data_IF_697921255808
#
_entry.id   IF_697921255808
#
_cell.length_a   1.000
_cell.length_b   1.000
_cell.length_c   1.000
_cell.angle_alpha   90.00
_cell.angle_beta   90.00
_cell.angle_gamma   90.00
#
_symmetry.space_group_name_H-M   'P 1'
#
loop_
_entity.id
_entity.type
_entity.pdbx_description
1 polymer ?
#
# COMPACT_ATOMS: atom_id res chain seq x y z
N UNK A 1 20.26 -27.73 -17.31
CA UNK A 1 20.45 -27.05 -16.26
C UNK A 1 19.33 -27.08 -15.52
N UNK A 2 19.66 -28.09 -14.10
CA UNK A 2 18.57 -28.77 -12.98
C UNK A 2 17.82 -27.31 -12.51
N UNK A 3 16.53 -27.56 -12.79
CA UNK A 3 16.15 -25.60 -12.26
C UNK A 3 15.28 -26.36 -10.67
N UNK A 4 16.11 -26.21 -9.91
CA UNK A 4 16.43 -25.99 -8.20
C UNK A 4 15.22 -24.94 -8.24
N UNK A 5 13.94 -25.88 -7.93
CA UNK A 5 13.20 -24.83 -7.25
C UNK A 5 13.31 -24.27 -5.69
N UNK A 6 13.10 -23.05 -6.21
CA UNK A 6 13.20 -22.23 -5.13
C UNK A 6 12.39 -22.65 -3.66
N UNK A 7 13.48 -23.14 -2.69
CA UNK A 7 13.35 -23.42 -0.97
C UNK A 7 12.34 -22.38 -0.55
N UNK A 8 11.11 -23.05 0.29
CA UNK A 8 10.15 -22.22 1.18
C UNK A 8 11.03 -21.26 1.97
N UNK A 9 11.99 -21.28 2.53
CA UNK A 9 13.02 -20.63 3.86
C UNK A 9 13.28 -19.67 2.69
N UNK A 10 13.88 -19.51 1.68
CA UNK A 10 14.12 -18.38 0.96
C UNK A 10 13.04 -17.15 0.64
N UNK A 11 11.88 -17.88 0.00
CA UNK A 11 10.68 -17.48 -0.13
C UNK A 11 9.85 -16.69 1.09
N UNK A 12 10.42 -17.11 2.22
CA UNK A 12 9.67 -16.75 3.75
C UNK A 12 10.88 -15.85 3.97
N UNK A 13 12.08 -16.13 4.00
CA UNK A 13 13.16 -14.65 4.58
C UNK A 13 12.53 -13.79 3.71
N UNK A 14 12.74 -14.04 2.27
CA UNK A 14 12.45 -12.47 1.10
C UNK A 14 11.36 -12.09 1.95
N UNK A 15 10.03 -12.87 1.67
CA UNK A 15 8.79 -12.07 1.87
C UNK A 15 8.66 -11.67 3.20
N UNK A 16 9.26 -12.01 4.33
CA UNK A 16 9.58 -11.13 5.63
C UNK A 16 9.37 -9.71 5.51
N UNK A 17 10.90 -9.77 4.91
CA UNK A 17 11.15 -7.79 4.94
C UNK A 17 10.13 -7.14 4.21
N UNK A 18 9.28 -7.34 3.87
CA UNK A 18 7.92 -6.92 3.15
C UNK A 18 7.08 -6.47 4.37
N UNK A 19 7.05 -7.08 5.23
CA UNK A 19 6.18 -6.93 6.49
C UNK A 19 6.39 -5.46 7.51
N UNK A 20 7.57 -5.16 7.55
CA UNK A 20 7.98 -3.88 8.28
C UNK A 20 8.07 -2.71 6.83
N UNK A 21 8.35 -3.12 5.88
CA UNK A 21 8.39 -2.27 5.05
C UNK A 21 6.62 -1.79 4.47
N UNK A 22 5.81 -2.41 5.06
CA UNK A 22 4.29 -2.08 4.74
C UNK A 22 3.60 -1.80 5.97
N UNK A 23 4.24 -2.04 7.10
CA UNK A 23 3.93 -1.05 8.97
C UNK A 23 4.29 0.74 8.46
N UNK A 24 5.22 0.69 7.18
CA UNK A 24 5.42 2.12 7.27
C UNK A 24 4.27 3.14 6.71
N UNK A 25 3.40 2.18 5.63
CA UNK A 25 2.82 3.38 4.85
C UNK A 25 1.66 3.10 5.55
N UNK A 26 0.72 2.40 6.12
CA UNK A 26 -0.39 2.33 7.31
C UNK A 26 -0.30 3.43 8.52
N UNK A 27 0.82 3.77 9.01
CA UNK A 27 0.79 5.29 10.10
C UNK A 27 1.16 6.18 9.32
N UNK A 28 1.74 6.39 8.14
CA UNK A 28 2.19 7.26 7.16
C UNK A 28 0.32 7.88 6.48
N UNK A 29 -0.50 6.88 6.23
CA UNK A 29 -1.29 7.46 5.54
C UNK A 29 -2.26 7.61 6.63
N UNK A 30 -2.90 7.09 7.73
CA UNK A 30 -3.74 7.43 8.09
C UNK A 30 -3.28 8.19 10.20
N UNK A 31 -2.33 8.26 10.37
CA UNK A 31 -1.68 8.70 11.55
C UNK A 31 -0.75 9.76 11.93
N UNK A 32 0.03 9.84 10.75
CA UNK A 32 0.86 11.19 10.58
C UNK A 32 1.36 12.31 10.20
N UNK A 33 -0.58 12.48 9.31
CA UNK A 33 -1.00 13.92 9.07
C UNK A 33 -1.84 14.45 9.96
N UNK A 34 -2.62 13.44 10.91
CA UNK A 34 -3.36 13.92 12.08
C UNK A 34 -2.82 14.73 12.91
N UNK A 35 -1.53 13.66 13.49
CA UNK A 35 -0.46 13.89 14.15
C UNK A 35 0.05 15.10 14.31
N UNK A 36 0.91 15.40 12.93
CA UNK A 36 1.51 16.72 12.66
C UNK A 36 0.21 17.83 12.39
N UNK A 37 -0.97 17.62 12.11
CA UNK A 37 -1.81 18.83 11.73
C UNK A 37 -2.47 19.07 13.56
N UNK A 38 -2.71 17.85 14.00
CA UNK A 38 -3.48 18.28 15.44
C UNK A 38 -2.50 18.60 17.05
N UNK A 39 -1.79 17.46 16.68
CA UNK A 39 -0.95 17.66 18.39
C UNK A 39 0.50 18.44 17.85
N UNK A 40 1.26 18.84 16.72
CA UNK A 40 2.08 19.86 16.36
C UNK A 40 1.78 20.96 16.00
N UNK A 41 0.57 20.99 15.54
CA UNK A 41 -0.21 22.38 14.76
C UNK A 41 0.53 22.97 13.40
N UNK A 42 1.12 22.00 12.77
CA UNK A 42 1.13 22.51 11.83
C UNK A 42 0.22 22.15 10.72
N UNK A 43 -0.30 23.78 9.77
CA UNK A 43 -1.45 23.72 9.18
C UNK A 43 -1.23 22.53 7.82
N UNK A 44 -2.43 21.95 8.15
CA UNK A 44 -3.19 20.72 6.79
C UNK A 44 -2.59 20.91 5.41
N UNK A 45 -2.89 22.00 4.66
CA UNK A 45 -2.11 22.35 3.44
C UNK A 45 -0.48 22.66 3.78
N UNK A 46 -0.25 23.18 4.55
CA UNK A 46 1.50 22.77 4.45
C UNK A 46 1.65 21.56 4.44
N UNK A 47 1.18 20.51 4.97
CA UNK A 47 1.90 19.26 5.15
C UNK A 47 1.33 18.30 3.96
N UNK A 48 0.45 18.65 3.28
CA UNK A 48 -0.23 18.34 2.36
C UNK A 48 0.56 18.99 0.92
N UNK A 49 1.74 20.20 0.76
CA UNK A 49 2.00 20.56 0.32
C UNK A 49 3.76 20.00 0.10
N UNK A 50 3.53 19.98 1.37
CA UNK A 50 5.25 19.59 1.89
C UNK A 50 5.44 17.89 1.59
N UNK A 51 4.51 17.10 1.53
CA UNK A 51 3.87 15.72 0.79
C UNK A 51 4.08 15.54 -0.44
N UNK A 52 3.21 16.61 -1.19
CA UNK A 52 3.61 16.24 -2.30
C UNK A 52 5.11 16.39 -3.30
N UNK A 53 5.94 17.32 -2.36
CA UNK A 53 7.21 17.85 -2.59
C UNK A 53 8.35 16.67 -2.59
N UNK A 54 8.09 16.18 -0.95
CA UNK A 54 8.81 14.90 -0.44
C UNK A 54 8.81 14.23 -1.32
N UNK A 55 7.35 13.93 -1.93
CA UNK A 55 6.94 12.19 -2.74
C UNK A 55 7.14 12.65 -4.14
N UNK A 56 7.81 13.92 -4.83
CA UNK A 56 8.00 14.49 -6.34
C UNK A 56 9.52 14.24 -6.65
N UNK A 57 10.42 14.02 -5.05
CA UNK A 57 11.85 13.75 -5.38
C UNK A 57 12.18 12.12 -5.71
N UNK A 58 10.86 11.04 -5.16
CA UNK A 58 11.04 9.71 -5.75
C UNK A 58 11.17 10.05 -6.96
N UNK A 59 10.37 10.93 -7.99
CA UNK A 59 10.24 10.46 -9.35
C UNK A 59 11.87 10.73 -10.15
N UNK A 60 12.64 11.51 -9.28
CA UNK A 60 13.57 11.53 -9.53
C UNK A 60 15.13 9.94 -9.10
N UNK A 61 14.73 10.34 -7.56
CA UNK A 61 15.52 9.35 -7.12
C UNK A 61 15.28 7.99 -7.35
N UNK A 62 14.07 7.54 -7.93
CA UNK A 62 14.23 6.26 -8.23
C UNK A 62 14.65 5.54 -9.02
N UNK A 63 14.80 6.33 -10.86
CA UNK A 63 15.71 6.00 -11.58
C UNK A 63 17.23 6.37 -11.46
N UNK A 64 17.74 6.83 -10.76
CA UNK A 64 19.08 7.14 -9.97
C UNK A 64 19.08 5.88 -9.39
N UNK A 65 18.44 5.67 -8.27
CA UNK A 65 18.88 4.54 -7.60
C UNK A 65 18.36 2.99 -7.74
N UNK A 66 17.80 2.97 -9.23
CA UNK A 66 17.65 1.93 -9.75
C UNK A 66 18.64 1.77 -10.61
N UNK A 67 19.74 2.55 -11.51
CA UNK A 67 20.61 2.66 -11.90
C UNK A 67 22.14 2.15 -11.03
N UNK A 68 22.07 3.05 -10.03
CA UNK A 68 22.64 2.38 -9.52
C UNK A 68 23.05 1.28 -8.92
N UNK A 69 22.01 0.68 -8.41
CA UNK A 69 21.73 -0.86 -7.52
C UNK A 69 21.86 -1.57 -8.95
N UNK A 70 21.85 -1.46 -9.87
CA UNK A 70 22.12 -2.15 -11.24
C UNK A 70 23.58 -2.38 -11.44
N UNK A 71 24.58 -1.42 -11.43
CA UNK A 71 25.87 -0.90 -11.55
C UNK A 71 26.53 -1.35 -10.39
N UNK A 72 26.34 -1.79 -9.30
CA UNK A 72 27.00 -2.06 -8.13
C UNK A 72 26.83 -3.54 -8.51
N UNK A 73 28.51 -3.34 -7.84
CA UNK A 73 29.29 -5.07 -7.84
C UNK A 73 29.97 -5.33 -6.66
N UNK A 74 29.54 -5.88 -5.79
CA UNK A 74 30.17 -6.66 -4.24
C UNK A 74 30.44 -7.82 -4.01
N UNK A 75 31.23 -8.05 -3.13
CA UNK A 75 31.55 -9.65 -2.40
C UNK A 75 30.48 -9.97 -1.71
N UNK A 76 29.40 -9.20 -1.00
CA UNK A 76 28.04 -9.67 -0.59
C UNK A 76 26.85 -9.88 -1.52
N UNK A 77 27.24 -9.48 -2.59
CA UNK A 77 26.46 -9.31 -3.87
C UNK A 77 26.05 -7.74 -4.93
N UNK A 78 24.95 -8.26 -5.13
CA UNK A 78 24.43 -6.31 -5.72
C UNK A 78 23.44 -5.99 -5.10
N UNK A 79 22.30 -6.43 -4.36
CA UNK A 79 20.99 -5.99 -4.29
C UNK A 79 21.46 -5.63 -2.59
N UNK A 80 21.89 -6.34 -1.69
CA UNK A 80 22.11 -6.43 0.37
C UNK A 80 22.36 -4.95 0.01
N UNK A 81 23.87 -4.45 -0.74
CA UNK A 81 24.10 -3.25 0.19
C UNK A 81 23.37 -2.21 0.36
N UNK A 82 22.23 -2.17 -0.68
CA UNK A 82 21.58 -1.14 -0.12
C UNK A 82 20.56 -1.12 0.95
N UNK A 83 20.02 -2.45 0.77
CA UNK A 83 18.83 -3.07 2.10
C UNK A 83 20.10 -2.21 3.14
N UNK A 84 21.10 -2.78 3.43
CA UNK A 84 21.96 -2.64 4.45
C UNK A 84 22.25 -1.04 5.12
N UNK A 85 22.46 -0.27 3.62
CA UNK A 85 22.56 1.37 3.76
C UNK A 85 21.14 2.09 4.16
N UNK A 86 20.12 1.41 3.47
CA UNK A 86 18.57 1.55 3.66
C UNK A 86 18.28 2.22 5.02
N UNK A 87 18.44 0.45 5.39
CA UNK A 87 18.15 0.44 7.22
C UNK A 87 18.34 0.86 8.17
N UNK A 88 19.58 1.52 8.11
CA UNK A 88 19.34 2.39 9.24
C UNK A 88 18.95 3.98 8.99
N UNK A 89 19.24 4.45 7.76
CA UNK A 89 18.63 5.75 7.82
C UNK A 89 17.17 5.36 7.35
N UNK A 90 16.20 4.27 7.53
CA UNK A 90 14.81 4.42 7.36
C UNK A 90 14.73 4.30 8.63
N UNK A 91 15.35 3.39 9.97
CA UNK A 91 15.36 3.48 11.10
C UNK A 91 15.47 4.78 11.56
N UNK A 92 16.01 5.94 11.58
CA UNK A 92 16.96 7.17 12.14
C UNK A 92 15.59 8.17 11.92
N UNK A 93 14.83 7.85 10.39
CA UNK A 93 14.27 9.06 9.60
C UNK A 93 12.65 8.59 10.49
N UNK A 94 11.99 7.39 10.89
CA UNK A 94 10.99 6.94 11.57
C UNK A 94 11.05 7.22 13.11
N UNK A 95 12.44 7.28 13.59
CA UNK A 95 12.65 7.68 15.11
C UNK A 95 12.26 8.93 15.02
N UNK A 96 12.50 9.93 14.33
CA UNK A 96 12.76 11.54 14.63
C UNK A 96 11.49 11.91 13.78
N UNK A 97 10.52 11.17 12.73
CA UNK A 97 9.22 11.39 12.53
C UNK A 97 7.98 11.11 12.93
N UNK A 98 8.11 9.73 13.99
CA UNK A 98 7.12 9.33 14.84
C UNK A 98 7.39 9.58 16.21
N UNK A 99 9.07 9.90 17.28
CA UNK A 99 8.95 10.11 17.79
C UNK A 99 9.58 11.54 18.17
N UNK A 100 9.16 12.26 17.23
CA UNK A 100 9.58 14.00 17.64
C UNK A 100 9.59 14.36 19.26
N UNK A 101 10.27 15.36 19.22
CA UNK A 101 11.02 15.94 20.33
C UNK A 101 10.34 16.76 20.33
N UNK A 102 10.34 18.25 21.49
CA UNK A 102 9.25 18.77 21.63
C UNK A 102 9.87 20.21 20.66
N UNK A 103 10.52 20.28 20.49
CA UNK A 103 10.81 21.59 18.93
C UNK A 103 10.46 21.18 17.95
N UNK A 104 9.46 21.07 17.39
CA UNK A 104 8.94 20.68 15.73
C UNK A 104 8.55 21.87 14.90
N UNK A 105 9.90 22.17 14.05
CA UNK A 105 9.70 23.09 12.92
C UNK A 105 8.64 22.54 11.69
N UNK A 106 8.21 23.04 10.98
CA UNK A 106 8.51 22.96 9.68
C UNK A 106 9.57 21.99 8.80
N UNK A 107 10.80 22.93 8.55
CA UNK A 107 12.21 22.57 8.11
C UNK A 107 12.48 21.03 8.95
N UNK A 108 12.06 20.63 10.33
CA UNK A 108 12.33 19.45 10.83
C UNK A 108 11.42 18.19 9.65
N UNK A 109 10.26 18.81 10.12
CA UNK A 109 9.20 17.71 8.95
C UNK A 109 9.39 17.62 8.22
N UNK A 110 9.90 18.80 7.33
CA UNK A 110 10.13 17.76 5.59
C UNK A 110 11.59 17.09 5.56
N UNK A 111 12.69 17.68 6.16
CA UNK A 111 14.16 16.97 6.01
C UNK A 111 13.68 15.18 6.43
N UNK A 112 13.26 14.86 7.82
CA UNK A 112 12.46 13.66 8.11
C UNK A 112 12.05 12.73 7.28
N UNK A 113 11.10 14.23 6.90
CA UNK A 113 10.00 13.09 5.64
C UNK A 113 10.79 12.83 4.37
N UNK A 114 11.87 13.78 3.64
CA UNK A 114 12.33 13.64 2.48
C UNK A 114 13.77 12.46 2.82
N UNK A 115 14.34 12.11 3.97
CA UNK A 115 15.09 11.14 4.45
C UNK A 115 14.15 9.94 4.29
N UNK A 116 13.20 9.65 5.16
CA UNK A 116 12.21 8.76 5.12
C UNK A 116 11.92 8.06 3.71
N UNK A 117 11.81 9.22 2.49
CA UNK A 117 11.17 8.44 1.56
C UNK A 117 12.49 8.14 0.12
N UNK A 118 13.98 8.75 0.72
CA UNK A 118 14.89 8.08 0.32
C UNK A 118 15.39 7.09 1.02
N UNK A 119 15.34 6.98 2.29
CA UNK A 119 15.48 5.20 2.78
C UNK A 119 14.59 4.19 2.33
N UNK A 120 13.66 4.85 2.07
CA UNK A 120 12.66 4.11 1.74
C UNK A 120 12.84 3.04 0.49
N UNK A 121 13.06 4.43 -0.63
CA UNK A 121 13.73 4.35 -2.13
C UNK A 121 15.18 3.45 -2.17
N UNK A 122 16.07 3.57 -1.10
CA UNK A 122 17.18 3.13 -1.11
C UNK A 122 16.98 1.25 -0.67
N UNK A 123 15.63 0.75 -0.02
CA UNK A 123 15.28 -0.19 0.58
C UNK A 123 14.66 -0.73 -1.16
N UNK A 124 13.33 0.12 -1.36
CA UNK A 124 12.11 -0.87 -2.45
C UNK A 124 12.84 -1.32 -3.38
N UNK A 125 13.28 -0.48 -4.01
CA UNK A 125 14.15 -0.60 -5.73
C UNK A 125 14.97 -1.58 -5.62
N UNK A 126 15.85 -2.08 -5.12
CA UNK A 126 16.71 -2.99 -4.89
C UNK A 126 15.88 -4.51 -4.58
N UNK A 127 15.10 -4.10 -3.46
CA UNK A 127 14.25 -5.14 -2.66
C UNK A 127 13.30 -5.77 -3.93
N UNK A 128 12.81 -4.83 -5.02
CA UNK A 128 11.81 -5.63 -5.84
C UNK A 128 12.47 -6.06 -6.91
N UNK A 129 13.72 -5.41 -7.31
CA UNK A 129 14.62 -6.40 -8.52
C UNK A 129 15.14 -6.85 -7.68
N UNK A 130 15.89 -7.52 -6.44
CA UNK A 130 16.30 -8.48 -5.90
C UNK A 130 14.92 -9.62 -5.96
N UNK A 131 13.92 -9.62 -5.96
CA UNK A 131 12.44 -10.77 -5.96
C UNK A 131 12.07 -11.22 -7.28
N UNK A 132 12.60 -10.29 -8.37
CA UNK A 132 12.59 -10.67 -9.71
C UNK A 132 14.18 -11.58 -10.17
N UNK A 133 14.66 -11.44 -9.62
CA UNK A 133 16.59 -12.18 -9.61
C UNK A 133 16.64 -13.78 -8.98
N UNK A 134 15.82 -13.96 -8.15
CA UNK A 134 15.80 -15.15 -7.08
C UNK A 134 15.82 -16.14 -8.22
N UNK A 135 15.13 -16.22 -8.99
CA UNK A 135 15.19 -17.71 -10.03
C UNK A 135 14.50 -16.80 -11.81
N UNK A 136 15.15 -17.91 -12.34
CA UNK A 136 14.93 -17.69 -13.83
C UNK A 136 13.75 -17.97 -14.14
N UNK A 137 12.92 -18.61 -13.62
CA UNK A 137 11.60 -19.66 -13.74
C UNK A 137 10.68 -19.12 -13.15
N UNK A 138 9.89 -18.37 -14.02
CA UNK A 138 8.43 -17.70 -14.09
C UNK A 138 7.57 -18.43 -13.14
N UNK A 139 7.38 -19.38 -13.05
CA UNK A 139 6.18 -20.09 -12.04
C UNK A 139 7.03 -19.59 -10.14
N UNK A 140 8.41 -20.56 -9.75
CA UNK A 140 9.02 -20.05 -9.05
C UNK A 140 8.98 -18.00 -8.34
N UNK A 141 9.43 -17.19 -9.89
CA UNK A 141 9.12 -15.73 -9.32
C UNK A 141 7.52 -15.05 -8.89
N UNK A 142 6.63 -16.22 -9.64
CA UNK A 142 5.09 -15.48 -9.15
C UNK A 142 5.14 -16.24 -7.81
N UNK A 143 5.59 -17.45 -6.89
CA UNK A 143 5.48 -17.91 -6.15
C UNK A 143 6.49 -16.96 -4.97
N UNK A 144 7.34 -16.33 -5.73
CA UNK A 144 8.18 -15.45 -4.23
C UNK A 144 7.27 -14.04 -4.41
N UNK A 145 6.93 -13.75 -5.11
CA UNK A 145 5.94 -12.27 -5.28
C UNK A 145 4.87 -12.16 -4.60
N UNK A 146 3.99 -13.77 -4.71
CA UNK A 146 3.22 -14.29 -3.82
C UNK A 146 3.22 -14.22 -2.80
N UNK A 147 4.57 -15.10 -2.20
CA UNK A 147 4.87 -14.71 -1.37
C UNK A 147 5.45 -13.45 -0.12
N UNK A 148 5.16 -12.49 -1.04
CA UNK A 148 5.81 -11.16 -0.89
C UNK A 148 4.35 -10.09 -0.33
N UNK A 149 3.68 -10.16 -1.10
CA UNK A 149 1.89 -9.84 -0.90
C UNK A 149 1.61 -10.79 0.49
N UNK A 150 1.80 -11.74 0.58
CA UNK A 150 1.33 -12.52 1.91
C UNK A 150 2.08 -11.90 3.16
N UNK A 151 3.06 -11.71 3.32
CA UNK A 151 3.80 -11.16 4.13
C UNK A 151 3.88 -9.49 4.29
N UNK A 152 3.15 -9.03 3.09
CA UNK A 152 2.56 -7.39 3.41
C UNK A 152 1.49 -6.97 4.13
N UNK A 153 0.90 -7.99 3.58
CA UNK A 153 -0.86 -8.60 4.70
C UNK A 153 -0.65 -8.17 5.83
N UNK A 154 0.03 -9.18 6.01
CA UNK A 154 0.71 -9.77 7.64
C UNK A 154 1.23 -8.07 8.54
N UNK A 155 2.00 -7.43 7.74
CA UNK A 155 2.32 -6.02 7.97
C UNK A 155 1.45 -4.92 8.25
N UNK A 156 0.59 -4.83 7.24
CA UNK A 156 -0.74 -4.23 7.80
C UNK A 156 -1.52 -4.43 8.85
N UNK A 157 -1.72 -6.06 8.89
CA UNK A 157 -2.67 -6.02 10.06
C UNK A 157 -1.65 -5.80 11.20
N UNK A 158 -0.70 -6.44 11.42
CA UNK A 158 0.44 -5.78 12.50
C UNK A 158 0.17 -4.35 12.96
N UNK A 159 0.26 -3.56 12.08
CA UNK A 159 0.29 -2.06 11.84
C UNK A 159 -0.68 -1.82 12.56
N UNK A 160 -2.08 -1.93 12.44
CA UNK A 160 -3.77 -1.73 12.61
C UNK A 160 -3.78 -2.22 14.22
N UNK A 161 -3.03 -3.54 14.85
CA UNK A 161 -2.95 -4.06 15.93
C UNK A 161 -2.40 -3.39 16.99
N UNK A 162 -1.36 -2.34 16.63
CA UNK A 162 -0.67 -1.57 17.62
C UNK A 162 -1.34 -0.65 18.09
N UNK A 163 -1.78 0.33 17.18
CA UNK A 163 -3.10 1.69 17.96
C UNK A 163 -3.95 1.11 18.94
N UNK A 164 -4.70 -0.27 18.44
CA UNK A 164 -5.62 -1.05 19.07
C UNK A 164 -5.24 -1.47 20.67
N UNK A 165 -3.87 -1.96 20.44
CA UNK A 165 -3.48 -2.42 22.02
C UNK A 165 -3.29 -0.89 22.60
N UNK A 166 -2.79 0.18 22.22
CA UNK A 166 -2.22 1.28 22.95
C UNK A 166 -4.05 1.96 23.33
N UNK A 167 -5.13 1.82 22.23
CA UNK A 167 -6.26 1.80 22.14
C UNK A 167 -6.85 1.49 23.81
N UNK A 168 -6.60 -0.03 23.74
CA UNK A 168 -7.64 -0.53 24.87
C UNK A 168 -6.89 -0.44 26.13
N UNK A 169 -5.47 0.05 26.58
CA UNK A 169 -5.00 -0.57 27.20
C UNK A 169 -4.59 0.88 28.28
N UNK A 170 -4.92 0.35 29.61
CA UNK A 170 -5.11 1.88 30.30
C UNK A 170 -4.33 1.45 31.56
N UNK A 171 -3.71 2.51 32.71
CA UNK A 171 -3.32 2.71 33.75
C UNK A 171 -3.96 1.58 34.65
N UNK A 172 -3.06 0.20 35.03
CA UNK A 172 -4.31 -0.58 36.55
C UNK A 172 -4.85 -2.12 34.95
N UNK A 173 -4.91 -1.50 34.01
CA UNK A 173 -5.16 -2.64 33.28
C UNK A 173 -4.62 -4.29 33.39
N UNK A 174 -4.71 -5.47 33.66
CA UNK A 174 -3.32 -6.42 32.50
C UNK A 174 -3.48 -6.45 31.51
N UNK A 175 -2.43 -7.22 31.36
CA UNK A 175 -2.23 -7.37 29.64
C UNK A 175 -3.06 -8.82 29.42
N UNK A 176 -3.69 -9.65 29.87
CA UNK A 176 -4.74 -10.33 29.92
C UNK A 176 -5.83 -9.71 29.71
N UNK A 177 -6.18 -8.38 30.35
CA UNK A 177 -7.91 -8.02 30.09
C UNK A 177 -6.86 -6.92 28.92
N UNK A 178 -6.46 -6.73 28.59
CA UNK A 178 -6.11 -6.02 26.93
C UNK A 178 -6.36 -6.57 26.04
N UNK A 179 -5.98 -8.43 26.26
CA UNK A 179 -5.81 -8.62 25.29
C UNK A 179 -7.64 -9.00 25.03
N UNK A 180 -8.41 -9.56 26.10
CA UNK A 180 -9.88 -9.64 25.80
C UNK A 180 -10.49 -8.28 25.16
N UNK A 181 -9.89 -7.04 25.29
CA UNK A 181 -10.56 -5.73 25.16
C UNK A 181 -10.35 -5.64 23.88
N UNK A 182 -9.27 -5.95 23.17
CA UNK A 182 -8.44 -6.03 21.96
C UNK A 182 -9.78 -7.33 21.41
N UNK A 183 -9.72 -8.30 21.32
CA UNK A 183 -10.74 -9.59 20.60
C UNK A 183 -12.41 -8.78 21.09
N UNK A 184 -12.37 -8.09 22.22
CA UNK A 184 -13.89 -7.93 22.05
C UNK A 184 -14.11 -6.61 21.01
N UNK A 185 -12.99 -5.37 21.37
CA UNK A 185 -13.32 -4.29 19.93
C UNK A 185 -13.48 -5.27 18.72
N UNK A 186 -12.36 -6.32 18.76
CA UNK A 186 -12.38 -6.88 16.84
C UNK A 186 -13.47 -7.72 16.93
N UNK A 187 -14.16 -8.45 17.67
CA UNK A 187 -14.99 -9.47 17.30
C UNK A 187 -16.40 -9.57 17.87
N UNK A 188 -16.51 -8.26 18.69
CA UNK A 188 -17.89 -8.21 19.42
C UNK A 188 -18.31 -6.50 19.47
N UNK A 189 -17.48 -6.07 18.39
CA UNK A 189 -17.86 -4.41 18.10
C UNK A 189 -17.61 -3.31 18.86
N UNK A 190 -17.20 -3.74 20.58
CA UNK A 190 -17.40 -3.04 21.53
C UNK A 190 -16.33 -1.95 21.27
N UNK A 191 -16.70 -0.76 21.40
CA UNK A 191 -16.04 0.36 21.52
C UNK A 191 -15.49 0.93 23.05
N UNK A 192 -14.54 1.24 23.30
CA UNK A 192 -13.50 1.43 24.77
C UNK A 192 -13.42 2.94 24.68
N UNK A 193 -13.20 3.84 25.54
CA UNK A 193 -12.72 5.11 25.80
C UNK A 193 -11.49 4.97 25.87
N UNK A 194 -10.79 5.34 24.60
CA UNK A 194 -8.77 5.67 24.58
C UNK A 194 -8.69 6.54 26.05
N UNK A 195 -7.56 5.86 26.12
CA UNK A 195 -6.36 6.40 26.79
C UNK A 195 -5.14 6.91 26.60
N UNK A 196 -5.40 6.67 24.82
CA UNK A 196 -3.99 6.29 24.31
C UNK A 196 -4.15 7.69 24.07
N UNK A 197 -2.90 8.38 23.82
CA UNK A 197 -2.24 9.90 22.73
C UNK A 197 -2.11 9.62 21.62
N UNK A 198 -2.32 10.01 20.80
CA UNK A 198 -2.25 10.33 19.72
C UNK A 198 -0.19 9.58 19.44
N UNK A 199 0.00 10.93 20.42
CA UNK A 199 1.67 10.69 19.98
C UNK A 199 2.14 9.41 20.79
N UNK A 200 1.53 8.53 21.62
CA UNK A 200 2.11 7.45 21.77
C UNK A 200 1.78 6.26 20.90
N UNK A 201 0.45 5.96 20.56
CA UNK A 201 -0.11 5.83 19.10
C UNK A 201 1.11 5.78 18.54
N UNK A 202 1.99 6.17 17.60
CA UNK A 202 2.52 6.91 16.44
C UNK A 202 3.80 6.31 17.05
N UNK A 203 4.22 6.86 18.18
CA UNK A 203 5.72 6.17 19.06
C UNK A 203 5.89 4.86 18.81
N UNK A 204 4.57 4.16 19.51
CA UNK A 204 4.85 2.59 19.39
C UNK A 204 4.57 1.71 17.99
N UNK A 205 3.98 2.20 16.85
CA UNK A 205 3.91 2.07 15.79
C UNK A 205 5.70 2.58 15.12
N UNK A 206 6.24 3.45 15.58
CA UNK A 206 7.93 3.72 15.21
C UNK A 206 8.90 2.52 15.52
N UNK A 207 8.51 2.26 16.98
CA UNK A 207 9.30 1.16 17.87
C UNK A 207 9.19 0.17 17.45
N UNK A 208 7.68 -0.26 16.87
CA UNK A 208 7.43 -1.23 16.35
C UNK A 208 8.34 -1.68 15.16
N UNK A 209 8.44 -0.89 14.24
CA UNK A 209 8.91 -0.85 12.84
C UNK A 209 10.44 -0.47 13.10
N UNK A 210 10.92 0.12 13.83
CA UNK A 210 12.36 0.06 14.08
C UNK A 210 13.04 -1.32 14.50
N UNK A 211 12.13 -2.11 15.55
CA UNK A 211 12.91 -3.30 16.01
C UNK A 211 12.74 -4.49 14.83
N UNK A 212 11.49 -4.45 14.22
CA UNK A 212 10.90 -5.48 12.90
C UNK A 212 12.43 -5.16 11.94
N UNK A 213 12.20 -4.16 10.96
CA UNK A 213 12.99 -3.90 10.57
C UNK A 213 14.19 -4.52 10.49
N UNK A 214 15.05 -3.87 11.25
CA UNK A 214 16.40 -4.54 11.03
C UNK A 214 16.14 -6.32 11.10
N UNK A 215 15.21 -7.15 12.32
CA UNK A 215 15.63 -8.46 12.37
C UNK A 215 14.98 -8.94 11.02
N UNK A 216 13.86 -8.64 10.32
CA UNK A 216 13.46 -8.97 8.85
C UNK A 216 14.26 -9.03 7.74
N UNK A 217 15.45 -7.13 7.94
CA UNK A 217 16.35 -7.05 6.88
C UNK A 217 17.31 -8.35 7.12
N UNK A 218 17.87 -8.23 8.41
CA UNK A 218 19.19 -9.44 8.69
C UNK A 218 18.83 -10.72 8.07
N UNK A 219 17.79 -11.40 8.63
CA UNK A 219 16.80 -12.69 7.94
C UNK A 219 16.96 -13.01 6.92
N UNK A 220 16.48 -11.64 5.53
CA UNK A 220 16.73 -11.82 4.41
C UNK A 220 18.14 -11.98 3.55
N UNK A 221 19.08 -10.75 4.30
CA UNK A 221 20.12 -10.50 4.06
C UNK A 221 21.12 -11.97 4.04
N UNK A 222 20.76 -13.01 5.29
CA UNK A 222 21.53 -13.89 5.59
C UNK A 222 21.19 -15.35 4.38
N UNK A 223 19.27 -15.45 4.45
CA UNK A 223 18.82 -16.73 3.60
C UNK A 223 18.69 -16.84 2.23
N UNK A 224 18.77 -15.31 1.84
CA UNK A 224 18.42 -14.92 0.98
C UNK A 224 19.38 -14.59 -0.66
N UNK A 225 19.71 -15.77 -1.33
CA UNK A 225 20.73 -15.44 -2.48
C UNK A 225 20.87 -13.71 -3.37
N UNK A 226 21.39 -13.55 -3.97
CA UNK A 226 22.18 -12.30 -4.19
C UNK A 226 22.72 -12.84 -5.37
N UNK A 227 21.86 -13.34 -6.91
CA UNK A 227 22.57 -13.83 -7.77
C UNK A 227 22.98 -12.22 -8.74
N UNK A 228 24.39 -12.94 -9.68
CA UNK A 228 24.76 -11.84 -10.05
C UNK A 228 24.52 -12.06 -11.45
N UNK A 229 23.03 -11.90 -12.03
CA UNK A 229 22.37 -12.22 -13.18
C UNK A 229 23.86 -11.57 -14.67
N UNK A 230 23.81 -12.32 -15.79
CA UNK A 230 24.26 -11.41 -16.74
C UNK A 230 23.18 -10.53 -17.06
N UNK A 231 24.76 -9.28 -17.50
CA UNK A 231 23.72 -8.14 -17.97
C UNK A 231 22.56 -8.06 -19.19
N UNK A 232 21.51 -8.19 -18.74
CA UNK A 232 20.54 -8.01 -19.78
C UNK A 232 20.04 -6.44 -20.49
N UNK A 233 20.35 -6.33 -21.24
CA UNK A 233 20.86 -4.89 -21.56
C UNK A 233 18.89 -4.20 -21.66
N UNK A 234 18.88 -3.47 -20.43
CA UNK A 234 17.73 -2.60 -19.92
C UNK A 234 17.73 -1.61 -21.05
N UNK A 235 16.24 -1.27 -21.06
CA UNK A 235 15.39 -0.44 -22.37
C UNK A 235 15.40 0.65 -21.49
N UNK A 236 16.22 1.85 -21.72
CA UNK A 236 16.17 3.18 -21.20
C UNK A 236 14.92 3.70 -20.45
N UNK A 237 14.55 4.07 -19.27
CA UNK A 237 13.29 4.76 -18.92
C UNK A 237 12.20 5.06 -20.25
N UNK A 238 12.84 6.36 -20.89
CA UNK A 238 11.94 7.13 -21.78
C UNK A 238 11.85 6.44 -22.71
N UNK A 239 12.50 5.20 -23.68
CA UNK A 239 12.13 4.20 -24.10
C UNK A 239 10.79 3.29 -23.26
N UNK A 240 10.92 2.99 -22.48
CA UNK A 240 10.06 2.15 -21.84
C UNK A 240 8.95 3.02 -22.02
N UNK A 241 8.96 3.98 -21.19
CA UNK A 241 7.11 5.21 -21.38
C UNK A 241 6.97 5.58 -22.64
N UNK A 242 7.86 5.31 -23.91
CA UNK A 242 7.43 5.07 -25.59
C UNK A 242 6.64 3.76 -25.76
N UNK A 243 7.34 3.01 -25.11
CA UNK A 243 6.48 1.61 -25.59
C UNK A 243 5.44 1.59 -24.80
N UNK A 244 5.48 2.50 -23.66
CA UNK A 244 3.54 1.99 -22.78
C UNK A 244 2.64 2.85 -23.66
N UNK A 245 3.22 3.93 -23.89
CA UNK A 245 2.48 5.31 -24.83
C UNK A 245 1.87 4.01 -25.76
N UNK A 246 2.49 3.40 -26.38
CA UNK A 246 2.04 2.88 -28.43
C UNK A 246 1.24 1.09 -27.87
N UNK A 247 1.65 1.38 -26.52
CA UNK A 247 0.58 -0.26 -26.12
C UNK A 247 -0.92 0.31 -25.54
N UNK A 248 -1.64 0.48 -26.14
CA UNK A 248 -3.01 1.17 -25.05
C UNK A 248 -3.76 0.19 -24.12
N UNK A 249 -3.27 -0.81 -24.47
CA UNK A 249 -3.69 -2.10 -23.09
C UNK A 249 -3.28 -1.91 -22.06
N UNK A 250 -1.68 -1.58 -22.30
CA UNK A 250 -0.93 -1.30 -20.79
C UNK A 250 -1.11 0.27 -20.60
N UNK A 251 -1.75 1.20 -21.54
CA UNK A 251 -1.70 2.49 -20.75
C UNK A 251 -3.34 2.32 -19.78
N UNK A 252 -4.20 1.64 -20.46
CA UNK A 252 -5.37 1.26 -19.84
C UNK A 252 -5.50 0.61 -18.87
N UNK A 253 -4.37 -0.49 -18.03
CA UNK A 253 -4.78 -1.30 -16.95
C UNK A 253 -4.07 -0.23 -16.19
N UNK A 254 -2.69 0.75 -16.51
CA UNK A 254 -1.80 1.64 -15.68
C UNK A 254 -2.93 2.65 -15.47
N UNK A 255 -3.67 3.09 -15.98
CA UNK A 255 -5.04 4.34 -15.52
C UNK A 255 -6.06 3.54 -14.82
N UNK A 256 -6.31 2.58 -14.91
CA UNK A 256 -7.55 1.41 -13.91
C UNK A 256 -6.35 1.77 -12.59
N UNK A 257 -5.17 1.10 -12.11
CA UNK A 257 -4.25 1.32 -11.17
C UNK A 257 -4.73 2.88 -10.50
N UNK A 258 -3.77 3.75 -11.49
CA UNK A 258 -3.91 5.25 -11.09
C UNK A 258 -5.03 5.54 -9.61
N UNK A 259 -6.02 5.28 -11.11
CA UNK A 259 -7.55 5.38 -10.53
C UNK A 259 -8.11 5.11 -9.08
N UNK A 260 -7.88 3.95 -8.97
CA UNK A 260 -8.10 2.76 -7.73
C UNK A 260 -7.29 3.04 -6.64
N UNK A 261 -5.76 3.01 -6.96
CA UNK A 261 -4.90 3.65 -6.08
C UNK A 261 -5.10 5.07 -5.58
N UNK A 262 -4.90 6.03 -6.16
CA UNK A 262 -5.80 7.42 -6.27
C UNK A 262 -7.21 7.51 -5.15
N UNK A 263 -7.88 6.76 -5.51
CA UNK A 263 -9.10 6.61 -4.74
C UNK A 263 -9.47 6.20 -3.60
N UNK A 264 -8.34 4.74 -3.33
CA UNK A 264 -7.98 4.64 -1.81
C UNK A 264 -7.48 5.56 -1.13
N UNK A 265 -5.89 6.08 -1.35
CA UNK A 265 -5.21 6.95 -1.00
C UNK A 265 -5.88 8.27 -0.63
N UNK A 266 -7.10 8.61 -1.59
CA UNK A 266 -8.11 10.04 -0.98
C UNK A 266 -8.43 9.47 0.24
N UNK A 267 -9.53 8.47 -0.11
CA UNK A 267 -10.33 8.03 0.99
C UNK A 267 -9.80 8.06 2.25
N UNK A 268 -8.75 7.26 2.49
CA UNK A 268 -7.76 7.12 3.41
C UNK A 268 -6.85 8.14 4.47
N UNK A 269 -7.12 9.23 3.67
CA UNK A 269 -6.09 10.10 3.72
C UNK A 269 -7.35 10.94 5.03
N UNK A 270 -8.71 10.70 4.51
CA UNK A 270 -9.79 11.49 5.31
C UNK A 270 -10.27 10.57 6.22
N UNK A 271 -10.09 9.22 6.81
CA UNK A 271 -10.27 8.51 7.31
C UNK A 271 -10.62 8.51 8.70
N UNK A 272 -9.37 8.54 9.56
CA UNK A 272 -9.05 8.77 10.88
C UNK A 272 -10.27 9.95 11.21
N UNK A 273 -10.31 11.01 10.58
CA UNK A 273 -11.34 12.02 11.29
C UNK A 273 -12.54 11.78 10.73
N UNK A 274 -12.91 11.30 9.67
CA UNK A 274 -14.19 10.38 9.23
C UNK A 274 -14.74 9.56 10.71
N UNK A 275 -13.75 8.52 11.08
CA UNK A 275 -14.38 7.43 11.87
C UNK A 275 -14.41 7.88 13.30
N UNK A 276 -13.55 9.14 13.34
CA UNK A 276 -13.57 9.62 14.92
C UNK A 276 -14.40 10.86 15.12
N UNK A 277 -14.31 11.73 14.56
CA UNK A 277 -15.27 12.91 14.27
C UNK A 277 -16.66 12.99 13.96
N UNK A 278 -16.93 12.28 12.82
CA UNK A 278 -18.47 12.27 12.44
C UNK A 278 -19.04 10.64 13.09
N UNK A 279 -18.38 9.92 12.86
CA UNK A 279 -18.99 8.13 13.06
C UNK A 279 -18.77 8.17 15.04
N UNK A 280 -17.86 8.77 15.75
CA UNK A 280 -17.79 9.32 17.17
C UNK A 280 -17.24 7.84 17.39
N UNK A 281 -16.11 6.99 17.01
CA UNK A 281 -15.57 5.58 17.02
C UNK A 281 -14.45 5.90 17.50
N UNK A 282 -14.03 5.63 19.16
CA UNK A 282 -12.47 6.10 19.75
C UNK A 282 -11.62 4.93 19.68
N UNK A 283 -11.82 3.81 19.62
CA UNK A 283 -10.82 2.65 18.95
C UNK A 283 -10.67 2.33 17.42
N UNK A 284 -10.07 3.22 17.09
CA UNK A 284 -10.40 2.96 15.59
C UNK A 284 -8.80 1.88 15.18
N UNK A 285 -8.12 1.43 15.51
CA UNK A 285 -7.59 0.40 15.62
C UNK A 285 -8.37 -0.64 15.50
N UNK A 286 -9.07 -1.16 16.11
CA UNK A 286 -9.97 -2.25 15.99
C UNK A 286 -10.75 -1.94 14.58
N UNK A 287 -11.48 -0.81 14.29
CA UNK A 287 -11.91 -0.91 12.68
C UNK A 287 -10.90 -1.11 11.44
N UNK A 288 -9.26 -0.75 12.10
CA UNK A 288 -8.79 -0.90 10.64
C UNK A 288 -8.23 -2.12 10.96
N UNK A 289 -8.04 -3.47 12.21
CA UNK A 289 -7.94 -4.36 12.27
C UNK A 289 -8.73 -5.59 11.65
N UNK A 290 -9.80 -5.19 11.76
CA UNK A 290 -11.45 -6.00 11.17
C UNK A 290 -11.05 -6.03 9.76
N UNK A 291 -10.36 -4.39 9.08
CA UNK A 291 -10.75 -4.09 7.78
C UNK A 291 -9.75 -5.14 7.09
N UNK A 292 -8.44 -5.23 7.57
CA UNK A 292 -7.56 -6.16 7.20
C UNK A 292 -7.63 -7.56 7.15
N UNK A 293 -8.27 -7.99 8.11
CA UNK A 293 -8.56 -9.28 8.60
C UNK A 293 -9.93 -9.84 7.64
N UNK A 294 -10.84 -8.51 7.24
CA UNK A 294 -11.71 -9.42 5.85
C UNK A 294 -10.79 -8.99 4.68
N UNK A 295 -10.17 -8.03 4.59
CA UNK A 295 -9.54 -8.10 3.46
C UNK A 295 -8.23 -9.46 3.12
N UNK A 296 -7.69 -9.92 4.23
CA UNK A 296 -7.50 -11.15 4.08
C UNK A 296 -7.74 -12.48 3.82
N UNK A 297 -9.05 -12.49 4.83
CA UNK A 297 -10.17 -13.69 4.32
C UNK A 297 -10.65 -13.29 2.94
N UNK A 298 -11.05 -11.74 2.33
CA UNK A 298 -11.62 -11.84 0.68
C UNK A 298 -10.55 -12.12 -0.18
N UNK A 299 -9.57 -12.31 -0.04
CA UNK A 299 -8.12 -12.52 -1.33
C UNK A 299 -8.68 -13.84 -1.88
N UNK A 300 -8.98 -14.80 -1.44
CA UNK A 300 -9.40 -16.56 -1.80
C UNK A 300 -9.98 -16.08 -2.66
N UNK A 301 -10.97 -15.72 -2.27
CA UNK A 301 -12.75 -15.61 -2.46
C UNK A 301 -12.53 -14.70 -4.13
N UNK A 302 -12.01 -13.81 -3.60
CA UNK A 302 -11.79 -12.66 -5.20
C UNK A 302 -10.75 -13.36 -6.08
N UNK A 303 -9.80 -14.09 -6.14
CA UNK A 303 -9.11 -15.05 -6.35
C UNK A 303 -9.73 -15.97 -7.42
N UNK A 304 -11.20 -16.61 -6.72
CA UNK A 304 -11.72 -17.54 -6.79
C UNK A 304 -12.52 -17.00 -8.10
N UNK A 305 -13.30 -16.09 -7.65
CA UNK A 305 -14.04 -15.13 -8.45
C UNK A 305 -13.80 -14.36 -10.03
N UNK A 306 -12.12 -14.27 -9.51
CA UNK A 306 -11.47 -14.04 -11.06
C UNK A 306 -11.34 -15.11 -11.97
N UNK A 307 -11.42 -16.49 -11.38
CA UNK A 307 -10.76 -17.37 -12.24
C UNK A 307 -11.88 -18.03 -12.85
N UNK A 308 -13.31 -17.75 -12.01
CA UNK A 308 -14.74 -18.18 -12.26
C UNK A 308 -15.47 -17.07 -13.45
N UNK A 309 -15.59 -16.07 -13.16
CA UNK A 309 -16.36 -14.98 -13.82
C UNK A 309 -15.42 -14.21 -14.72
N UNK A 310 -13.49 -14.26 -14.83
CA UNK A 310 -12.66 -13.51 -15.17
C UNK A 310 -12.33 -12.69 -14.75
N UNK A 311 -11.38 -11.78 -14.49
CA UNK A 311 -10.24 -10.69 -13.99
C UNK A 311 -10.86 -9.72 -13.37
N UNK A 312 -11.63 -9.28 -15.11
CA UNK A 312 -11.86 -7.91 -15.12
C UNK A 312 -13.34 -7.76 -14.61
N UNK A 313 -14.66 -8.66 -14.55
CA UNK A 313 -15.60 -9.02 -14.27
C UNK A 313 -15.47 -9.20 -12.89
N UNK A 314 -14.84 -9.80 -12.26
CA UNK A 314 -15.09 -9.78 -10.65
C UNK A 314 -14.07 -8.48 -10.23
N UNK A 315 -13.32 -7.63 -11.34
CA UNK A 315 -12.53 -6.29 -10.39
C UNK A 315 -13.97 -5.03 -10.35
N UNK A 316 -14.99 -5.34 -11.74
CA UNK A 316 -16.08 -4.91 -11.70
C UNK A 316 -16.94 -4.99 -10.67
N UNK A 317 -17.07 -5.91 -9.78
CA UNK A 317 -17.98 -5.99 -8.69
C UNK A 317 -17.07 -5.99 -7.73
N UNK A 318 -16.02 -5.93 -7.10
CA UNK A 318 -14.84 -5.36 -6.27
C UNK A 318 -15.22 -3.75 -6.49
N UNK A 319 -15.21 -2.87 -7.35
CA UNK A 319 -14.94 -1.44 -7.73
C UNK A 319 -16.82 -1.01 -6.56
N UNK A 320 -17.85 -1.98 -7.89
CA UNK A 320 -19.20 -1.42 -7.20
C UNK A 320 -19.41 -1.98 -6.06
N UNK A 321 -18.65 -2.92 -5.20
CA UNK A 321 -18.88 -3.21 -4.06
C UNK A 321 -18.21 -2.01 -3.24
N UNK A 322 -17.01 -1.69 -3.16
CA UNK A 322 -16.59 -0.51 -2.42
C UNK A 322 -16.69 0.20 -2.52
N UNK A 323 -17.87 0.92 -3.81
CA UNK A 323 -18.21 2.48 -3.92
C UNK A 323 -19.77 2.17 -3.27
N UNK A 324 -20.54 0.96 -3.53
CA UNK A 324 -22.00 1.12 -3.06
C UNK A 324 -21.47 1.21 -1.52
N UNK A 325 -20.85 0.52 -0.56
CA UNK A 325 -20.20 0.47 0.84
C UNK A 325 -19.66 2.04 1.28
N UNK A 326 -18.92 2.93 0.53
CA UNK A 326 -18.55 4.25 0.76
C UNK A 326 -19.59 4.95 0.60
N UNK A 327 -20.41 4.79 -0.26
CA UNK A 327 -21.93 5.63 -0.59
C UNK A 327 -22.92 5.41 0.63
N UNK A 328 -22.64 3.96 0.99
CA UNK A 328 -23.88 3.52 2.42
C UNK A 328 -23.49 4.30 3.43
N UNK A 329 -22.00 4.44 3.55
CA UNK A 329 -21.28 5.42 4.83
C UNK A 329 -21.66 6.85 4.92
N UNK A 330 -22.53 7.50 4.07
CA UNK A 330 -22.56 8.50 3.89
C UNK A 330 -24.08 8.84 4.68
N UNK A 331 -25.12 8.07 5.14
CA UNK A 331 -26.10 7.89 5.51
C UNK A 331 -25.57 7.87 7.01
N UNK A 332 -24.71 7.33 7.52
CA UNK A 332 -24.61 6.83 9.04
C UNK A 332 -24.26 8.13 9.55
N UNK A 333 -24.85 8.29 10.81
CA UNK A 333 -24.37 9.37 11.92
C UNK A 333 -23.83 9.00 13.15
N UNK A 334 -23.71 9.73 14.38
CA UNK A 334 -22.82 10.02 15.18
C UNK A 334 -23.52 8.65 16.03
N UNK A 335 -22.96 7.54 16.22
CA UNK A 335 -23.45 6.62 16.92
C UNK A 335 -24.03 5.29 16.30
N UNK A 336 -23.86 5.24 15.10
CA UNK A 336 -24.10 4.22 14.28
C UNK A 336 -23.03 3.45 14.13
N UNK A 337 -22.45 2.93 15.15
CA UNK A 337 -21.05 2.09 15.71
C UNK A 337 -21.47 0.42 14.25
N UNK A 338 -22.59 0.14 14.86
CA UNK A 338 -22.55 -1.32 14.39
C UNK A 338 -22.48 -0.92 13.06
N UNK A 339 -23.61 -0.40 12.38
CA UNK A 339 -23.59 0.10 10.91
C UNK A 339 -22.21 -0.19 10.27
N UNK A 340 -22.07 0.97 10.75
CA UNK A 340 -20.32 1.44 10.23
C UNK A 340 -19.77 0.42 10.58
N UNK A 341 -19.63 -0.30 11.40
CA UNK A 341 -18.73 -1.78 11.39
C UNK A 341 -18.72 -2.88 10.62
N UNK A 342 -20.15 -3.42 10.38
CA UNK A 342 -20.29 -4.06 9.28
C UNK A 342 -20.33 -3.35 7.75
N UNK A 343 -20.07 -2.76 7.75
CA UNK A 343 -20.06 -1.66 5.97
C UNK A 343 -18.33 -1.52 6.07
N UNK A 344 -17.87 -1.28 6.94
CA UNK A 344 -16.35 -0.94 7.10
C UNK A 344 -15.64 -2.74 6.82
N UNK A 345 -16.15 -3.42 7.47
CA UNK A 345 -16.00 -4.79 7.03
C UNK A 345 -16.39 -5.14 6.06
N UNK A 346 -17.86 -5.40 4.99
CA UNK A 346 -17.42 -5.16 4.11
C UNK A 346 -16.20 -4.76 3.20
N UNK A 347 -16.04 -3.44 3.41
CA UNK A 347 -15.41 -2.94 2.31
C UNK A 347 -13.61 -3.31 2.50
N UNK A 348 -13.37 -3.73 3.68
CA UNK A 348 -12.67 -4.37 3.84
C UNK A 348 -12.02 -5.79 3.14
N UNK A 349 -13.04 -6.52 2.93
CA UNK A 349 -13.02 -8.18 1.91
C UNK A 349 -13.37 -6.85 0.38
N UNK A 350 -13.54 -5.71 -0.05
CA UNK A 350 -13.30 -6.03 -1.13
C UNK A 350 -12.45 -5.00 -1.54
N UNK A 351 -11.33 -4.82 -0.40
CA UNK A 351 -10.27 -3.95 -0.79
C UNK A 351 -9.06 -5.45 -1.12
N UNK A 352 -9.39 -6.89 -0.06
CA UNK A 352 -8.73 -7.75 -1.12
C UNK A 352 -8.71 -7.88 -2.58
N UNK A 353 -9.77 -7.71 -3.49
CA UNK A 353 -9.58 -7.75 -4.64
C UNK A 353 -9.17 -6.30 -5.01
N UNK A 354 -9.41 -5.21 -4.85
CA UNK A 354 -8.73 -4.11 -5.17
C UNK A 354 -6.78 -4.25 -5.03
N UNK A 355 -6.56 -5.08 -3.95
CA UNK A 355 -5.39 -4.93 -4.17
C UNK A 355 -4.41 -6.16 -5.04
N UNK A 356 -5.09 -7.10 -4.81
CA UNK A 356 -4.65 -8.55 -5.98
C UNK A 356 -4.82 -8.36 -7.47
N UNK A 357 -6.23 -8.24 -7.71
CA UNK A 357 -6.92 -8.35 -9.38
C UNK A 357 -6.45 -7.23 -10.06
N UNK A 358 -5.86 -5.95 -10.37
CA UNK A 358 -5.00 -4.96 -11.31
C UNK A 358 -3.78 -5.69 -11.34
N UNK A 359 -3.20 -5.86 -10.13
CA UNK A 359 -1.97 -6.44 -10.31
C UNK A 359 -2.06 -7.82 -11.07
N UNK A 360 -2.65 -8.64 -10.90
CA UNK A 360 -3.13 -9.76 -12.03
C UNK A 360 -3.59 -9.54 -13.39
N UNK A 361 -4.15 -8.50 -13.79
CA UNK A 361 -4.49 -8.14 -14.86
C UNK A 361 -3.43 -7.69 -15.99
N UNK A 362 -2.48 -6.52 -14.80
CA UNK A 362 -1.35 -6.72 -15.60
C UNK A 362 -0.26 -7.44 -16.01
N UNK A 363 -0.62 -8.69 -15.22
CA UNK A 363 0.30 -9.60 -15.40
C UNK A 363 0.23 -10.42 -16.99
N UNK A 364 -1.02 -10.55 -16.89
CA UNK A 364 -1.86 -10.87 -18.32
C UNK A 364 -1.13 -10.09 -19.37
N UNK A 365 -1.14 -8.59 -19.33
CA UNK A 365 -1.32 -7.40 -20.33
C UNK A 365 0.51 -7.62 -20.35
N UNK A 366 1.76 -8.31 -19.76
CA UNK A 366 2.50 -8.72 -19.71
C UNK A 366 3.07 -9.62 -20.83
N UNK A 367 2.06 -10.74 -20.56
CA UNK A 367 2.29 -12.39 -21.36
C UNK A 367 2.07 -11.73 -22.33
N UNK A 368 0.53 -11.10 -22.89
CA UNK A 368 0.25 -10.84 -24.46
C UNK A 368 1.77 -9.56 -25.05
N UNK A 369 1.99 -8.82 -24.35
CA UNK A 369 3.17 -8.08 -24.90
C UNK A 369 4.55 -9.34 -24.93
N UNK A 370 4.67 -9.98 -24.64
CA UNK A 370 6.04 -10.77 -24.49
C UNK A 370 5.56 -12.07 -25.95
N UNK A 371 4.37 -12.10 -25.99
CA UNK A 371 3.70 -12.89 -27.19
C UNK A 371 3.90 -12.02 -28.69
N UNK A 372 3.63 -10.79 -28.76
CA UNK A 372 3.65 -10.58 -29.74
C UNK A 372 4.97 -9.42 -30.34
N UNK A 373 5.73 -9.18 -29.23
CA UNK A 373 7.14 -8.73 -29.55
C UNK A 373 8.55 -9.48 -29.06
N UNK A 374 8.23 -11.21 -28.88
CA UNK A 374 9.20 -11.85 -28.22
C UNK A 374 10.19 -11.77 -27.26
N UNK A 375 9.43 -10.16 -26.69
CA UNK A 375 10.50 -9.36 -26.07
C UNK A 375 10.46 -9.80 -24.64
N UNK A 376 11.17 -9.69 -23.44
CA UNK A 376 10.92 -9.94 -22.40
C UNK A 376 11.03 -8.53 -20.95
N UNK A 377 9.89 -7.21 -21.54
CA UNK A 377 9.71 -6.25 -20.99
C UNK A 377 9.27 -6.26 -19.72
N UNK A 378 8.78 -7.28 -18.65
CA UNK A 378 7.63 -7.66 -17.68
C UNK A 378 8.76 -6.53 -16.49
N UNK A 379 9.73 -6.37 -16.79
CA UNK A 379 10.73 -5.41 -15.64
C UNK A 379 9.87 -3.99 -15.27
N UNK A 380 10.16 -3.60 -17.35
CA UNK A 380 9.60 -2.16 -17.26
C UNK A 380 8.14 -1.98 -17.09
N UNK A 381 7.28 -2.84 -17.67
CA UNK A 381 6.04 -2.59 -17.09
C UNK A 381 5.64 -2.75 -15.49
N UNK A 382 6.47 -3.56 -14.49
CA UNK A 382 6.36 -3.35 -13.34
C UNK A 382 6.69 -1.95 -12.35
N UNK A 383 8.21 -2.06 -13.36
CA UNK A 383 8.42 -0.39 -12.75
C UNK A 383 7.69 0.59 -13.02
N UNK A 384 6.99 0.99 -14.27
CA UNK A 384 5.87 1.90 -14.37
C UNK A 384 4.76 1.68 -13.42
N UNK A 385 4.15 0.49 -13.47
CA UNK A 385 3.64 0.33 -12.44
C UNK A 385 3.29 0.86 -10.90
N UNK A 386 4.73 0.86 -10.46
CA UNK A 386 5.41 1.17 -9.04
C UNK A 386 5.03 2.41 -9.10
N UNK A 387 5.50 3.62 -10.14
CA UNK A 387 5.75 4.86 -10.46
C UNK A 387 4.18 5.57 -10.46
N UNK A 388 3.34 4.97 -10.87
CA UNK A 388 2.43 5.51 -10.97
C UNK A 388 1.52 5.12 -10.05
N UNK A 389 1.49 4.19 -9.15
CA UNK A 389 1.06 4.07 -7.89
C UNK A 389 1.51 5.04 -6.89
N UNK A 390 2.90 5.50 -7.05
CA UNK A 390 3.67 6.31 -6.13
C UNK A 390 2.70 7.57 -6.47
N UNK A 391 2.75 7.91 -7.53
CA UNK A 391 2.27 9.54 -8.27
C UNK A 391 0.71 9.28 -8.09
N UNK A 392 0.01 8.15 -8.23
CA UNK A 392 -1.72 8.26 -8.24
C UNK A 392 -1.60 8.94 -6.25
N UNK A 393 -1.06 7.85 -5.31
CA UNK A 393 -0.79 7.93 -3.77
C UNK A 393 -0.81 9.49 -4.06
N UNK A 394 0.26 10.10 -4.25
CA UNK A 394 0.77 11.26 -3.51
C UNK A 394 -0.49 12.44 -4.01
N UNK A 395 -0.93 12.63 -5.13
CA UNK A 395 -1.83 13.80 -5.96
C UNK A 395 -3.09 13.59 -5.45
N UNK A 396 -3.13 12.08 -4.92
CA UNK A 396 -4.31 12.05 -4.30
C UNK A 396 -4.90 12.26 -2.59
N UNK A 397 -3.66 11.87 -1.88
CA UNK A 397 -3.36 12.51 -0.35
C UNK A 397 -3.02 14.15 -0.08
N UNK A 398 -2.86 14.74 -1.49
CA UNK A 398 -2.44 16.32 -1.35
C UNK A 398 -4.03 16.83 -1.64
N UNK A 399 -5.06 16.38 -2.59
CA UNK A 399 -5.84 16.59 -3.11
C UNK A 399 -6.97 16.72 -2.18
N UNK A 400 -6.80 15.26 -0.97
CA UNK A 400 -7.90 15.63 0.26
C UNK A 400 -7.81 16.33 1.39
N UNK A 401 -6.54 16.49 1.53
CA UNK A 401 -5.76 17.18 2.48
C UNK A 401 -6.41 18.85 2.16
N UNK A 402 -6.08 19.40 0.84
CA UNK A 402 -6.42 21.14 0.25
C UNK A 402 -7.79 20.53 0.51
N UNK A 403 -8.72 19.67 -0.29
CA UNK A 403 -9.51 19.51 -0.53
C UNK A 403 -10.93 20.16 1.08
N UNK A 404 -10.06 19.42 2.33
CA UNK A 404 -10.74 19.54 3.89
C UNK A 404 -10.09 20.68 3.82
N UNK A 405 -8.95 20.88 4.05
CA UNK A 405 -8.77 22.65 4.42
C UNK A 405 -9.56 23.46 4.05
N UNK A 406 -9.51 23.62 2.71
CA UNK A 406 -10.51 24.45 1.89
C UNK A 406 -12.31 24.19 2.62
N UNK A 407 -12.40 23.32 3.31
CA UNK A 407 -14.06 23.24 3.83
C UNK A 407 -14.11 23.94 4.97
N UNK A 408 -12.56 24.46 5.58
CA UNK A 408 -12.72 24.83 6.82
C UNK A 408 -12.60 24.07 8.04
N UNK A 409 -12.65 22.66 7.84
CA UNK A 409 -12.10 21.59 8.45
C UNK A 409 -10.56 21.49 9.60
N UNK A 410 -10.85 21.62 11.06
CA UNK A 410 -9.56 22.12 11.65
C UNK A 410 -10.09 21.04 12.61
N UNK A 411 -8.65 19.98 11.93
CA UNK A 411 -8.83 18.47 13.02
C UNK A 411 -8.19 18.67 14.64
N UNK A 412 -9.37 18.22 15.37
CA UNK A 412 -8.35 18.48 16.61
C UNK A 412 -9.93 19.36 17.53
N UNK A 413 -10.72 20.51 16.55
CA UNK A 413 -11.44 21.31 17.45
C UNK A 413 -12.80 20.68 16.99
N UNK A 414 -13.70 21.35 17.86
CA UNK A 414 -15.29 21.77 17.64
C UNK A 414 -15.54 22.45 15.85
N UNK A 415 -15.80 21.51 14.98
CA UNK A 415 -16.04 22.12 13.39
C UNK A 415 -17.49 22.53 13.19
N UNK A 416 -18.00 23.33 12.33
CA UNK A 416 -19.21 23.94 11.63
C UNK A 416 -19.78 22.34 11.29
N UNK A 417 -20.80 22.87 11.14
CA UNK A 417 -22.09 21.43 10.55
C UNK A 417 -21.66 21.40 9.12
N UNK A 418 -21.12 22.39 8.71
CA UNK A 418 -20.64 22.67 6.99
C UNK A 418 -19.38 22.01 6.77
N UNK A 419 -18.45 22.13 7.51
CA UNK A 419 -16.97 21.33 7.17
C UNK A 419 -16.98 20.10 7.66
N UNK A 420 -18.02 19.44 8.89
CA UNK A 420 -18.60 18.15 8.60
C UNK A 420 -18.88 17.38 8.03
N UNK A 421 -20.07 17.96 7.07
CA UNK A 421 -20.88 17.78 5.62
C UNK A 421 -20.05 17.91 4.86
N UNK A 422 -18.98 18.26 4.72
CA UNK A 422 -17.60 18.56 3.96
C UNK A 422 -16.90 17.37 3.89
N UNK A 423 -16.31 17.39 5.10
CA UNK A 423 -15.83 15.87 5.15
C UNK A 423 -16.15 14.95 5.28
N UNK A 424 -17.78 14.70 5.39
CA UNK A 424 -18.61 13.38 4.79
C UNK A 424 -18.72 13.29 3.16
N UNK A 425 -18.82 14.53 2.72
CA UNK A 425 -18.67 13.91 1.18
C UNK A 425 -17.78 13.51 0.63
N UNK A 426 -16.95 14.33 1.32
CA UNK A 426 -15.64 14.04 0.67
C UNK A 426 -15.24 12.72 0.98
N UNK A 427 -15.15 12.05 2.04
CA UNK A 427 -14.70 10.79 2.70
C UNK A 427 -15.46 9.73 1.33
N UNK A 428 -17.24 9.91 1.62
CA UNK A 428 -18.17 8.83 1.17
C UNK A 428 -18.01 9.20 -0.58
N UNK A 429 -17.96 10.27 -0.62
CA UNK A 429 -18.28 10.40 -2.04
C UNK A 429 -17.24 10.78 -2.87
N UNK A 430 -16.08 11.21 -2.42
CA UNK A 430 -14.41 11.79 -3.20
C UNK A 430 -14.40 10.34 -3.97
N UNK A 431 -14.22 9.71 -3.14
CA UNK A 431 -13.58 8.38 -4.10
C UNK A 431 -14.77 7.76 -5.11
N UNK A 432 -15.50 8.08 -5.70
CA UNK A 432 -16.23 8.01 -6.45
C UNK A 432 -15.95 8.80 -7.80
N UNK A 433 -15.20 9.91 -7.56
CA UNK A 433 -14.34 10.53 -8.91
C UNK A 433 -13.38 9.56 -9.31
N UNK A 434 -12.89 8.79 -8.53
CA UNK A 434 -11.39 7.63 -9.11
C UNK A 434 -12.32 6.30 -9.61
N UNK A 435 -13.31 5.76 -8.61
CA UNK A 435 -13.91 4.47 -8.94
C UNK A 435 -15.13 4.61 -10.22
N UNK A 436 -15.68 5.51 -10.25
CA UNK A 436 -16.76 5.52 -11.29
C UNK A 436 -16.22 5.47 -12.94
N UNK A 437 -14.68 6.50 -13.06
CA UNK A 437 -13.65 5.71 -14.88
C UNK A 437 -13.06 4.88 -14.62
N UNK A 438 -12.92 4.12 -13.06
CA UNK A 438 -12.13 2.87 -12.92
C UNK A 438 -12.85 1.73 -13.42
N UNK A 439 -14.46 2.01 -12.62
CA UNK A 439 -15.00 0.68 -13.47
C UNK A 439 -15.56 0.79 -14.62
N UNK A 440 -16.02 2.45 -15.23
CA UNK A 440 -15.91 2.42 -17.05
C UNK A 440 -14.56 1.34 -17.57
N UNK A 441 -13.77 1.82 -17.29
CA UNK A 441 -12.52 1.31 -18.09
C UNK A 441 -12.48 0.28 -18.10
N UNK A 442 -12.85 -0.68 -16.63
CA UNK A 442 -12.23 -1.94 -16.59
C UNK A 442 -14.03 -2.88 -17.49
N UNK A 443 -15.11 -2.04 -17.02
CA UNK A 443 -16.28 -3.14 -17.49
C UNK A 443 -15.69 -3.30 -19.23
N UNK A 444 -15.40 -2.44 -19.74
CA UNK A 444 -14.69 -2.15 -21.44
C UNK A 444 -13.65 -2.60 -22.19
N UNK A 445 -12.98 -3.81 -20.55
CA UNK A 445 -11.09 -3.94 -20.90
C UNK A 445 -11.63 -5.11 -21.68
N UNK A 446 -10.73 -5.20 -22.96
CA UNK A 446 -10.57 -5.85 -24.01
C UNK A 446 -10.07 -7.46 -24.00
N UNK A 447 -8.98 -7.28 -22.89
CA UNK A 447 -8.86 -8.88 -22.97
C UNK A 447 -9.24 -9.43 -21.52
N UNK A 448 -10.23 -10.70 -22.48
CA UNK A 448 -11.10 -11.19 -21.58
C UNK A 448 -11.24 -12.44 -20.93
N UNK A 449 -11.45 -13.14 -20.19
CA UNK A 449 -10.70 -15.06 -20.12
C UNK A 449 -11.00 -15.70 -21.15
N UNK A 450 -11.66 -15.74 -22.45
CA UNK A 450 -11.66 -16.30 -23.52
C UNK A 450 -10.21 -15.80 -24.33
N UNK A 451 -10.34 -14.60 -24.70
CA UNK A 451 -9.13 -14.07 -24.69
C UNK A 451 -7.74 -14.43 -24.65
N UNK A 452 -8.08 -14.81 -23.31
CA UNK A 452 -6.84 -14.65 -22.07
C UNK A 452 -6.04 -16.46 -22.33
N UNK A 453 -7.41 -17.23 -22.40
CA UNK A 453 -6.97 -18.76 -22.92
C UNK A 453 -6.56 -18.84 -24.39
N UNK A 454 -6.97 -18.55 -25.54
CA UNK A 454 -6.77 -18.69 -26.44
C UNK A 454 -5.06 -18.27 -26.75
N UNK A 455 -4.86 -17.16 -26.23
CA UNK A 455 -3.31 -16.64 -26.18
C UNK A 455 -2.54 -17.67 -25.33
N UNK A 456 -2.91 -18.37 -24.10
CA UNK A 456 -1.92 -19.34 -23.62
C UNK A 456 -1.66 -20.58 -24.26
N UNK A 457 -3.07 -20.80 -25.07
CA UNK A 457 -2.90 -22.33 -26.03
C UNK A 457 -1.82 -22.01 -26.94
N UNK A 458 -1.62 -20.93 -27.94
CA UNK A 458 -0.75 -19.98 -28.92
C UNK A 458 0.65 -20.21 -28.18
N UNK A 459 0.68 -19.81 -26.77
CA UNK A 459 2.17 -19.70 -26.21
C UNK A 459 2.46 -21.17 -25.87
N UNK A 460 1.71 -22.23 -25.83
CA UNK A 460 2.20 -23.37 -25.10
C UNK A 460 2.41 -24.35 -26.43
N UNK A 461 1.67 -23.93 -27.94
CA UNK A 461 1.78 -24.26 -29.11
C UNK A 461 3.18 -23.77 -29.77
N UNK A 462 3.88 -22.86 -29.44
CA UNK A 462 4.81 -21.84 -29.77
C UNK A 462 6.44 -22.84 -29.18
N UNK A 463 5.70 -23.36 -27.90
CA UNK A 463 7.01 -23.89 -27.08
C UNK A 463 7.35 -25.49 -27.39
N UNK A 464 6.05 -25.66 -28.19
CA UNK A 464 6.40 -27.71 -28.66
C UNK A 464 7.08 -27.54 -29.96
N UNK A 465 7.31 -26.50 -31.05
CA UNK A 465 7.74 -26.36 -31.91
C UNK A 465 9.14 -25.74 -31.86
#
# INVERSE_FOLDING_TARGET
>A
MSTSTVGRNTIFAYGGLATPLAMIGYPIAIWLIPFYSEVVGIPLYIIANLLLIARFTDVITDPILGQLGDSTRTSIGRRKPWIILGVPLMMLAIYKLFIPGTEVSITYFVIWMMLMYLGSTIISIPYGAWGAEISPDYHQRSRVVGGREGWTLIGLLISALIPLAIEVSGQGISIFDSIKRMLAAIFVFQDFATSGKMSDILASMGIGIIFLLPIFAAWALWKVPDPMPEVEKKIPLFEGLKYAAENPLLVRILLIIFLVIAGESFRNTLSLWFVRDVIGIETVGASYARYFIAGLIGVPFWLWLGKTLGKHKAFCITLVGTGSVSFLCFFLERGDFTAFHILFLLKGFCFGGLQFLPASMLADVVDLDSLKTGGRRAGTFFALNGMIAKVSAMVAVWAAAILVDFSGFMPGTNNSDEAMLALRIYYCLGCAAFFLPALFLTWFYPLTKEKHQEMRLELEGQKGD
#
